data_IF_553533424995
#
_entry.id   IF_553533424995
#
_cell.length_a   1.000
_cell.length_b   1.000
_cell.length_c   1.000
_cell.angle_alpha   90.00
_cell.angle_beta   90.00
_cell.angle_gamma   90.00
#
_symmetry.space_group_name_H-M   'P 1'
#
loop_
_entity.id
_entity.type
_entity.pdbx_description
1 polymer ?
#
# COMPACT_ATOMS: atom_id res chain seq x y z
N UNK A 1 -17.79 -18.91 10.71
CA UNK A 1 -17.49 -18.14 9.96
C UNK A 1 -18.13 -16.48 9.91
N UNK A 2 -17.50 -15.63 10.44
CA UNK A 2 -17.95 -14.14 10.56
C UNK A 2 -18.66 -13.65 9.19
N UNK A 3 -20.03 -13.20 8.68
CA UNK A 3 -20.04 -13.07 7.41
C UNK A 3 -19.32 -12.12 6.45
N UNK A 4 -18.97 -11.33 7.22
CA UNK A 4 -17.93 -10.27 7.12
C UNK A 4 -16.73 -10.58 5.97
N UNK A 5 -15.89 -12.12 6.55
CA UNK A 5 -15.60 -12.72 5.23
C UNK A 5 -15.93 -13.28 4.03
N UNK A 6 -17.03 -13.56 4.07
CA UNK A 6 -17.81 -14.60 2.70
C UNK A 6 -18.48 -13.33 1.86
N UNK A 7 -18.48 -12.10 2.14
CA UNK A 7 -18.66 -10.84 1.11
C UNK A 7 -17.12 -10.47 0.87
N UNK A 8 -16.26 -10.59 1.59
CA UNK A 8 -14.68 -10.68 1.19
C UNK A 8 -14.28 -11.44 -0.15
N UNK A 9 -14.68 -12.52 0.11
CA UNK A 9 -14.44 -13.77 -1.03
C UNK A 9 -15.49 -13.89 -2.02
N UNK A 10 -16.75 -12.80 -1.93
CA UNK A 10 -17.43 -13.23 -3.16
C UNK A 10 -16.98 -11.80 -3.61
N UNK A 11 -16.37 -12.26 -4.90
CA UNK A 11 -14.96 -11.53 -6.17
C UNK A 11 -16.35 -10.52 -6.95
N UNK A 12 -17.62 -11.06 -7.42
CA UNK A 12 -18.81 -10.47 -8.39
C UNK A 12 -19.13 -8.94 -8.59
N UNK A 13 -18.50 -8.10 -7.61
CA UNK A 13 -18.06 -6.87 -7.98
C UNK A 13 -16.58 -6.24 -7.90
N UNK A 14 -16.24 -5.30 -8.64
CA UNK A 14 -15.04 -4.80 -8.73
C UNK A 14 -14.92 -3.62 -7.08
N UNK A 15 -14.45 -4.51 -6.25
CA UNK A 15 -14.04 -3.75 -5.08
C UNK A 15 -12.79 -3.40 -5.24
N UNK A 16 -11.92 -3.55 -6.34
CA UNK A 16 -10.96 -2.83 -7.04
C UNK A 16 -10.52 -1.68 -6.05
N UNK A 17 -10.94 -0.34 -6.25
CA UNK A 17 -11.17 0.65 -6.07
C UNK A 17 -11.32 1.23 -4.55
N UNK A 18 -12.06 0.26 -3.78
CA UNK A 18 -11.78 0.29 -2.15
C UNK A 18 -10.95 -0.53 -1.22
N UNK A 19 -10.70 -2.00 -2.30
CA UNK A 19 -9.71 -2.38 -1.61
C UNK A 19 -8.16 -1.45 -1.42
N UNK A 20 -8.17 -0.95 -2.50
CA UNK A 20 -6.92 -0.04 -2.94
C UNK A 20 -6.43 0.94 -1.33
N UNK A 21 -7.82 1.37 -1.52
CA UNK A 21 -7.68 2.75 -0.72
C UNK A 21 -7.41 2.33 1.02
N UNK A 22 -7.97 1.11 1.28
CA UNK A 22 -7.49 0.56 2.25
C UNK A 22 -6.21 0.20 2.42
N UNK A 23 -5.62 -0.57 1.63
CA UNK A 23 -3.97 -0.73 1.87
C UNK A 23 -3.49 0.04 1.62
N UNK A 24 -3.71 1.45 0.85
CA UNK A 24 -2.80 2.80 1.17
C UNK A 24 -2.83 3.12 2.50
N UNK A 25 -3.85 3.14 3.05
CA UNK A 25 -3.82 3.71 4.58
C UNK A 25 -3.15 2.69 5.56
N UNK A 26 -2.86 1.52 5.57
CA UNK A 26 -2.01 -0.03 5.86
C UNK A 26 -0.83 0.54 5.69
N UNK A 27 -0.51 1.04 4.59
CA UNK A 27 0.82 1.29 4.13
C UNK A 27 1.26 2.59 4.88
N UNK A 28 0.50 3.34 4.72
CA UNK A 28 0.86 4.89 5.39
C UNK A 28 1.25 4.54 6.24
N UNK A 29 0.48 3.98 7.70
CA UNK A 29 0.72 3.98 8.82
C UNK A 29 1.39 2.94 9.14
N UNK A 30 2.02 1.82 8.37
CA UNK A 30 3.06 1.22 8.17
C UNK A 30 4.77 1.92 8.12
N UNK A 31 4.79 2.78 7.51
CA UNK A 31 6.28 3.66 7.34
C UNK A 31 5.48 4.63 8.25
N UNK A 32 4.80 5.10 8.71
CA UNK A 32 4.53 5.61 10.18
C UNK A 32 5.27 5.59 11.43
N UNK A 33 4.57 4.26 11.51
CA UNK A 33 5.51 3.37 12.51
C UNK A 33 6.87 2.97 12.09
N UNK A 34 7.22 2.55 11.38
CA UNK A 34 8.49 2.53 10.67
C UNK A 34 9.51 3.25 11.02
N UNK A 35 9.20 4.64 10.54
CA UNK A 35 10.30 5.72 11.15
C UNK A 35 9.91 5.96 12.38
N UNK A 36 9.01 6.07 13.19
CA UNK A 36 8.74 6.45 15.00
C UNK A 36 9.95 5.15 15.59
N UNK A 37 9.43 4.01 15.03
CA UNK A 37 10.62 3.07 15.63
C UNK A 37 12.11 3.30 14.94
N UNK A 38 12.69 3.37 14.11
CA UNK A 38 13.56 3.78 13.50
C UNK A 38 14.20 4.96 14.26
N UNK A 39 13.39 6.23 14.57
CA UNK A 39 13.89 6.98 15.41
C UNK A 39 14.32 6.88 16.91
N UNK A 40 13.44 5.57 17.38
CA UNK A 40 13.59 5.61 18.61
C UNK A 40 14.48 4.43 19.25
N UNK A 41 14.61 3.82 18.38
CA UNK A 41 15.87 3.04 18.39
C UNK A 41 16.96 3.40 17.72
N UNK A 42 16.90 4.26 17.00
CA UNK A 42 18.64 5.36 16.96
C UNK A 42 18.49 5.82 18.34
N UNK A 43 17.54 6.73 19.26
CA UNK A 43 18.20 7.31 20.42
C UNK A 43 18.54 6.30 21.28
N UNK A 44 18.03 5.30 21.31
CA UNK A 44 18.50 3.72 21.84
C UNK A 44 19.82 3.67 21.71
N UNK A 45 20.57 3.18 20.48
CA UNK A 45 21.88 3.18 20.08
C UNK A 45 22.64 4.40 20.13
N UNK A 46 22.52 5.22 20.45
CA UNK A 46 23.15 6.48 20.97
C UNK A 46 23.80 6.52 22.41
N UNK A 47 23.27 5.04 23.16
CA UNK A 47 23.57 4.84 24.19
C UNK A 47 25.36 4.01 24.40
N UNK A 48 24.89 3.27 23.00
CA UNK A 48 25.96 2.23 22.42
C UNK A 48 27.11 2.80 21.70
N UNK A 49 26.77 3.09 20.68
CA UNK A 49 27.49 4.02 19.58
C UNK A 49 26.93 4.90 19.39
N UNK A 50 27.05 6.25 19.58
CA UNK A 50 26.94 7.57 19.18
C UNK A 50 26.84 7.74 17.75
N UNK A 51 27.96 7.74 16.89
CA UNK A 51 27.63 7.52 15.23
C UNK A 51 26.68 6.90 14.97
N UNK A 52 26.19 5.90 15.49
CA UNK A 52 25.75 4.90 14.51
C UNK A 52 24.30 5.51 15.28
N UNK A 53 23.66 5.70 16.27
CA UNK A 53 22.45 5.97 16.75
C UNK A 53 22.18 7.19 15.86
N UNK A 54 23.05 8.46 15.93
CA UNK A 54 22.55 9.21 15.47
C UNK A 54 22.24 9.35 13.92
N UNK A 55 23.06 8.45 12.97
CA UNK A 55 23.18 8.11 11.72
C UNK A 55 21.84 7.45 11.29
N UNK A 56 20.97 6.39 12.24
CA UNK A 56 19.91 5.61 12.16
C UNK A 56 18.76 6.85 12.64
N UNK A 57 19.01 8.19 13.66
CA UNK A 57 18.11 8.59 13.71
C UNK A 57 17.39 9.78 12.84
N UNK A 58 18.62 10.35 11.96
CA UNK A 58 18.15 11.10 10.51
C UNK A 58 17.77 10.58 9.62
N UNK A 59 18.33 9.30 9.63
CA UNK A 59 18.04 8.48 8.17
C UNK A 59 17.00 8.00 8.09
N UNK A 60 16.46 7.79 9.99
CA UNK A 60 14.56 7.00 9.91
C UNK A 60 13.72 8.13 8.76
N UNK A 61 13.62 9.40 9.26
CA UNK A 61 12.73 10.34 8.29
C UNK A 61 13.28 10.15 6.81
N UNK A 62 14.84 10.13 6.69
CA UNK A 62 14.67 10.31 5.25
C UNK A 62 14.36 9.11 4.32
N UNK A 63 14.54 8.00 4.95
CA UNK A 63 14.06 6.65 4.48
C UNK A 63 12.82 6.80 4.63
N UNK A 64 11.58 7.05 5.61
CA UNK A 64 10.36 7.03 5.38
C UNK A 64 9.45 7.88 4.27
N UNK A 65 10.75 9.19 4.23
CA UNK A 65 10.26 10.04 2.78
C UNK A 65 10.05 9.10 1.51
N UNK A 66 10.90 8.56 1.67
CA UNK A 66 11.68 7.47 0.50
C UNK A 66 10.55 6.52 0.21
N UNK A 67 10.33 5.97 1.28
CA UNK A 67 9.04 4.75 1.46
C UNK A 67 7.61 5.39 1.05
N UNK A 68 7.69 6.82 1.47
CA UNK A 68 6.25 7.41 0.93
C UNK A 68 5.71 7.77 -0.59
N UNK A 69 7.28 8.34 -1.06
CA UNK A 69 7.23 7.34 -2.65
C UNK A 69 6.95 6.55 -3.45
N UNK A 70 7.79 5.77 -2.93
CA UNK A 70 7.26 4.48 -3.43
C UNK A 70 6.08 3.72 -3.19
N UNK A 71 5.42 3.83 -1.98
CA UNK A 71 4.25 3.72 -1.99
C UNK A 71 3.11 4.13 -2.33
N UNK A 72 2.93 5.62 -2.78
CA UNK A 72 2.34 5.95 -3.82
C UNK A 72 2.72 5.75 -4.78
N UNK A 73 4.01 5.31 -5.86
CA UNK A 73 4.44 4.33 -6.65
C UNK A 73 3.57 3.25 -6.94
N UNK A 74 3.73 2.18 -6.38
CA UNK A 74 3.31 0.60 -5.95
C UNK A 74 1.46 0.72 -6.65
N UNK A 75 0.69 2.04 -5.17
CA UNK A 75 -0.47 2.61 -5.56
C UNK A 75 -1.15 2.50 -7.04
N UNK A 76 -0.58 3.51 -7.54
CA UNK A 76 -0.93 4.05 -8.71
C UNK A 76 -0.56 2.62 -9.74
N UNK A 77 0.12 2.21 -9.54
CA UNK A 77 0.71 1.23 -10.45
C UNK A 77 -0.57 -0.11 -9.94
N UNK A 78 -1.24 -0.16 -8.82
CA UNK A 78 -2.10 -1.16 -8.91
C UNK A 78 -3.11 -0.80 -9.50
N UNK A 79 -3.63 0.64 -9.19
CA UNK A 79 -4.59 1.48 -10.02
C UNK A 79 -4.43 0.84 -11.49
N UNK A 80 -3.89 1.22 -11.77
CA UNK A 80 -3.85 1.32 -13.28
C UNK A 80 -3.73 -0.22 -13.89
N UNK A 81 -3.38 -1.32 -13.15
CA UNK A 81 -3.86 -2.68 -13.48
C UNK A 81 -5.09 -3.27 -12.94
N UNK A 82 -5.59 -3.13 -12.10
CA UNK A 82 -7.12 -2.91 -12.04
C UNK A 82 -7.54 -2.28 -12.80
N UNK A 83 -7.84 -0.86 -13.48
CA UNK A 83 -8.51 -0.19 -14.50
C UNK A 83 -8.24 -1.22 -15.66
N UNK A 84 -7.24 -1.69 -16.06
CA UNK A 84 -6.93 -2.27 -17.53
C UNK A 84 -8.21 -3.51 -17.41
N UNK A 85 -8.18 -4.23 -16.19
CA UNK A 85 -9.14 -5.15 -16.20
C UNK A 85 -10.07 -5.57 -16.37
N UNK A 86 -10.55 -3.99 -15.41
CA UNK A 86 -11.87 -3.48 -15.63
C UNK A 86 -12.71 -2.68 -17.23
N UNK A 87 -11.48 -2.76 -17.89
CA UNK A 87 -11.99 -2.04 -19.30
C UNK A 87 -11.88 -3.20 -20.13
N UNK A 88 -11.13 -4.53 -19.56
CA UNK A 88 -11.13 -5.22 -21.06
C UNK A 88 -12.45 -5.90 -20.70
N UNK A 89 -13.22 -5.89 -19.24
CA UNK A 89 -14.36 -6.79 -18.71
C UNK A 89 -15.23 -6.31 -20.28
N UNK A 90 -15.17 -4.97 -19.82
CA UNK A 90 -15.86 -4.52 -20.67
C UNK A 90 -16.05 -4.43 -21.88
N UNK A 91 -14.92 -4.53 -22.75
CA UNK A 91 -14.72 -4.93 -23.95
C UNK A 91 -15.48 -6.08 -24.40
N UNK A 92 -15.04 -7.48 -23.44
CA UNK A 92 -15.39 -8.46 -23.59
C UNK A 92 -17.13 -8.66 -23.85
N UNK A 93 -17.83 -7.97 -23.19
CA UNK A 93 -19.50 -7.90 -22.58
C UNK A 93 -20.19 -6.90 -23.89
N UNK A 94 -19.49 -5.97 -24.31
CA UNK A 94 -19.73 -5.32 -25.41
C UNK A 94 -19.67 -6.04 -26.76
N UNK A 95 -18.10 -6.60 -27.09
CA UNK A 95 -18.19 -7.63 -28.77
C UNK A 95 -19.24 -8.82 -28.05
N UNK A 96 -19.63 -9.57 -27.29
CA UNK A 96 -20.69 -10.58 -27.07
C UNK A 96 -22.18 -10.06 -27.32
N UNK A 97 -22.43 -9.17 -26.97
CA UNK A 97 -23.56 -8.41 -26.89
C UNK A 97 -24.64 -7.81 -28.58
N UNK A 98 -23.33 -7.90 -29.36
CA UNK A 98 -23.68 -7.33 -30.97
C UNK A 98 -23.23 -8.48 -31.70
N UNK A 99 -23.13 -10.06 -30.98
CA UNK A 99 -23.25 -11.15 -31.89
C UNK A 99 -24.52 -12.27 -32.08
N UNK A 100 -25.33 -11.24 -31.04
CA UNK A 100 -26.93 -12.10 -30.77
C UNK A 100 -27.80 -11.11 -31.28
#
# INVERSE_FOLDING_TARGET
MPEFIKRFVSFDKLIATTLIKILYWIGMVGIAIYVLVGMVSGLAMITQNFMVGIGMFLLAPIGGAIGVLFWRFLMELYIVIFSIHDRLGEIRDKTGSSAS
#
